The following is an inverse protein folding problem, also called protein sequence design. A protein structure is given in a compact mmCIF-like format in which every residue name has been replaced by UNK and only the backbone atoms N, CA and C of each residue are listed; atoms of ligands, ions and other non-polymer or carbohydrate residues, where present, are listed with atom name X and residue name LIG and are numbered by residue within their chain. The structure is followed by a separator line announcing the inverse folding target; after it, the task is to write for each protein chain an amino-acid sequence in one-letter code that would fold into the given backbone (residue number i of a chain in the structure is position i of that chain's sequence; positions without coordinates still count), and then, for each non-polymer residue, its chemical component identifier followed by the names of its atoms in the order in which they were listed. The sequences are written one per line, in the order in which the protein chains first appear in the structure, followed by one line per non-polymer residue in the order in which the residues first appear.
data_IF_175729572311
#
_entry.id   IF_175729572311
#
_cell.length_a   1.000
_cell.length_b   1.000
_cell.length_c   1.000
_cell.angle_alpha   90.00
_cell.angle_beta   90.00
_cell.angle_gamma   90.00
#
_symmetry.space_group_name_H-M   'P 1'
#
loop_
_entity.id
_entity.type
_entity.pdbx_description
1 polymer ?
#
# COMPACT_ATOMS: atom_id res chain seq x y z
N UNK A 1 -5.84 -39.56 74.65
CA UNK A 1 -7.09 -38.38 73.96
C UNK A 1 -6.19 -38.25 72.91
N UNK A 2 -6.62 -38.68 71.95
CA UNK A 2 -5.67 -38.15 70.65
C UNK A 2 -6.84 -37.42 69.90
N UNK A 3 -6.50 -36.35 68.91
CA UNK A 3 -7.07 -35.29 68.26
C UNK A 3 -7.43 -35.98 66.87
N UNK A 4 -8.37 -35.89 66.03
CA UNK A 4 -8.84 -36.38 64.97
C UNK A 4 -8.35 -35.32 63.96
N UNK A 5 -7.78 -36.02 62.54
CA UNK A 5 -7.14 -35.50 61.63
C UNK A 5 -7.98 -35.03 60.75
N UNK A 6 -7.69 -33.49 60.45
CA UNK A 6 -9.14 -32.97 59.41
C UNK A 6 -8.24 -32.94 58.27
N UNK A 7 -8.96 -33.70 57.59
CA UNK A 7 -8.72 -34.00 55.95
C UNK A 7 -9.47 -32.71 55.02
N UNK A 8 -8.60 -31.76 54.82
CA UNK A 8 -8.95 -31.04 53.80
C UNK A 8 -8.75 -31.13 52.62
N UNK A 9 -9.70 -32.14 51.65
CA UNK A 9 -9.23 -32.33 50.40
C UNK A 9 -10.57 -31.14 49.39
N UNK A 10 -9.98 -30.35 49.67
CA UNK A 10 -10.89 -29.50 48.69
C UNK A 10 -9.71 -29.44 47.20
N UNK A 11 -10.55 -30.27 46.39
CA UNK A 11 -10.33 -30.65 44.47
C UNK A 11 -10.72 -29.34 44.73
N UNK A 12 -10.10 -27.68 43.94
CA UNK A 12 -9.78 -27.13 43.33
C UNK A 12 -10.97 -27.67 41.59
N UNK A 13 -11.75 -27.27 41.75
CA UNK A 13 -12.02 -27.38 39.81
C UNK A 13 -12.41 -26.19 39.33
N UNK A 14 -11.36 -26.34 38.69
CA UNK A 14 -11.33 -25.21 37.64
C UNK A 14 -11.85 -25.50 36.40
N UNK A 15 -12.66 -23.81 36.28
CA UNK A 15 -13.81 -24.23 35.38
C UNK A 15 -13.00 -23.72 33.74
N UNK A 16 -12.43 -24.82 33.05
CA UNK A 16 -11.49 -24.38 31.98
C UNK A 16 -12.54 -24.82 30.96
N UNK A 17 -13.84 -25.42 30.32
CA UNK A 17 -14.17 -25.42 29.13
C UNK A 17 -15.19 -24.29 28.60
N UNK A 18 -15.39 -22.82 29.62
CA UNK A 18 -16.28 -22.07 28.79
C UNK A 18 -15.08 -21.31 28.12
N UNK A 19 -14.13 -20.61 28.91
CA UNK A 19 -12.95 -19.87 28.40
C UNK A 19 -12.34 -20.40 27.00
N UNK A 20 -12.02 -21.95 26.63
CA UNK A 20 -11.84 -22.15 25.89
C UNK A 20 -12.55 -22.08 24.39
N UNK A 21 -13.73 -22.56 24.78
CA UNK A 21 -15.08 -22.47 23.72
C UNK A 21 -15.37 -20.97 23.17
N UNK A 22 -15.13 -19.97 24.17
CA UNK A 22 -15.17 -18.53 24.13
C UNK A 22 -13.93 -17.85 22.97
N UNK A 23 -12.58 -18.30 23.45
CA UNK A 23 -11.42 -18.12 22.82
C UNK A 23 -11.53 -18.81 21.07
N UNK A 24 -12.35 -19.93 21.14
CA UNK A 24 -12.04 -20.64 19.66
C UNK A 24 -12.82 -19.76 18.93
N UNK A 25 -14.28 -19.56 19.65
CA UNK A 25 -15.24 -18.58 18.62
C UNK A 25 -14.82 -17.50 18.31
N UNK A 26 -13.86 -16.67 19.37
CA UNK A 26 -13.46 -15.20 19.37
C UNK A 26 -12.86 -15.57 17.53
N UNK A 27 -11.43 -16.48 17.68
CA UNK A 27 -10.56 -16.73 16.71
C UNK A 27 -11.30 -16.96 15.68
N UNK A 28 -12.34 -17.73 15.57
CA UNK A 28 -13.27 -18.02 14.56
C UNK A 28 -13.64 -16.63 13.82
N UNK A 29 -14.14 -15.52 14.63
CA UNK A 29 -14.96 -14.51 14.09
C UNK A 29 -13.94 -13.86 13.43
N UNK A 30 -12.85 -13.64 14.04
CA UNK A 30 -11.44 -13.08 13.85
C UNK A 30 -10.71 -13.44 12.46
N UNK A 31 -11.29 -14.91 12.48
CA UNK A 31 -10.50 -15.40 11.12
C UNK A 31 -11.94 -14.88 10.01
N UNK A 32 -12.79 -15.41 10.28
CA UNK A 32 -13.84 -15.32 9.05
C UNK A 32 -14.02 -13.41 8.61
N UNK A 33 -13.83 -12.50 9.69
CA UNK A 33 -13.68 -11.11 9.28
C UNK A 33 -12.58 -11.32 8.32
N UNK A 34 -11.45 -11.44 8.57
CA UNK A 34 -10.67 -10.82 7.98
C UNK A 34 -10.18 -11.85 6.64
N UNK A 35 -10.96 -12.68 6.78
CA UNK A 35 -10.94 -13.44 5.35
C UNK A 35 -12.55 -13.30 4.16
N UNK A 36 -13.42 -12.92 4.87
CA UNK A 36 -14.10 -12.26 4.09
C UNK A 36 -14.28 -11.18 4.25
N UNK A 37 -13.12 -9.82 4.67
CA UNK A 37 -13.20 -9.33 4.19
C UNK A 37 -13.10 -8.71 2.21
N UNK A 38 -13.74 -7.95 1.46
CA UNK A 38 -14.12 -8.26 0.29
C UNK A 38 -12.33 -7.81 -0.10
N UNK A 39 -11.92 -8.68 -1.23
CA UNK A 39 -10.27 -8.61 -1.85
C UNK A 39 -10.68 -7.44 -2.55
N UNK A 40 -10.88 -6.88 -3.54
CA UNK A 40 -11.56 -5.68 -3.47
C UNK A 40 -11.38 -4.38 -2.67
N UNK A 41 -11.73 -4.47 -1.82
CA UNK A 41 -11.86 -3.65 -0.74
C UNK A 41 -10.34 -3.40 -0.19
N UNK A 42 -9.67 -4.64 -0.08
CA UNK A 42 -8.46 -4.93 0.47
C UNK A 42 -7.36 -4.16 -0.76
N UNK A 43 -7.39 -4.20 -1.85
CA UNK A 43 -6.57 -3.35 -3.43
C UNK A 43 -6.93 -2.34 -2.92
N UNK A 44 -7.91 -1.81 -2.67
CA UNK A 44 -8.70 -0.19 -2.66
C UNK A 44 -7.67 0.16 -2.01
N UNK A 45 -7.76 -0.51 -0.28
CA UNK A 45 -7.10 0.46 0.75
C UNK A 45 -5.37 0.19 0.74
N UNK A 46 -4.80 -1.06 -0.28
CA UNK A 46 -3.33 -0.77 -0.60
C UNK A 46 -3.46 0.23 -1.78
N UNK A 47 -3.66 0.53 -2.49
CA UNK A 47 -3.53 1.88 -3.15
C UNK A 47 -3.80 3.31 -2.32
N UNK A 48 -4.81 3.44 -1.66
CA UNK A 48 -5.00 4.54 -0.86
C UNK A 48 -3.61 4.89 0.16
N UNK A 49 -3.22 3.59 0.56
CA UNK A 49 -2.03 3.75 1.47
C UNK A 49 -0.75 3.99 0.74
N UNK A 50 -0.75 3.12 -0.36
CA UNK A 50 0.34 3.66 -1.43
C UNK A 50 0.78 5.70 -1.88
N UNK A 51 -0.19 6.26 -2.27
CA UNK A 51 -0.64 7.01 -2.31
C UNK A 51 -0.62 8.19 -1.22
N UNK A 52 -1.07 7.87 0.18
CA UNK A 52 -0.93 8.57 1.17
C UNK A 52 1.23 8.55 2.23
N UNK A 53 1.14 7.11 1.25
CA UNK A 53 2.76 6.93 1.95
C UNK A 53 3.57 7.91 1.32
N UNK A 54 3.45 8.10 -0.20
CA UNK A 54 4.12 9.36 -1.23
C UNK A 54 4.08 10.65 -0.53
N UNK A 55 2.41 10.60 -0.43
CA UNK A 55 2.41 12.26 0.13
C UNK A 55 3.21 12.78 1.33
N UNK A 56 3.36 11.50 2.49
CA UNK A 56 3.84 11.73 3.45
C UNK A 56 5.22 11.40 3.55
N UNK A 57 6.36 11.21 2.34
CA UNK A 57 7.31 11.05 2.19
C UNK A 57 7.77 10.01 2.68
N UNK A 58 6.79 8.53 2.62
CA UNK A 58 7.44 7.53 4.21
C UNK A 58 7.91 6.37 3.41
N UNK A 59 9.10 6.60 2.66
CA UNK A 59 9.82 5.33 1.60
C UNK A 59 9.92 4.08 2.09
N UNK A 60 9.85 4.02 3.29
CA UNK A 60 9.56 3.08 4.16
C UNK A 60 8.76 2.13 3.83
N UNK A 61 7.18 2.55 3.86
CA UNK A 61 6.38 2.41 3.58
C UNK A 61 6.09 2.21 2.03
N UNK A 62 6.38 2.96 1.37
CA UNK A 62 6.25 3.04 -0.24
C UNK A 62 6.85 1.54 -0.44
N UNK A 63 8.14 1.24 -0.37
CA UNK A 63 8.95 0.08 -0.31
C UNK A 63 8.05 -1.04 -0.13
N UNK A 64 7.46 -1.30 0.96
CA UNK A 64 6.66 -2.54 1.46
C UNK A 64 5.56 -2.88 1.01
N UNK A 65 4.95 -1.63 0.14
CA UNK A 65 3.67 -1.90 -0.67
C UNK A 65 3.96 -2.05 -2.32
N UNK A 66 5.54 -2.28 -2.38
CA UNK A 66 5.79 -2.27 -4.00
C UNK A 66 6.24 -3.68 -3.84
N UNK A 67 5.95 -4.78 -5.19
CA UNK A 67 6.31 -6.18 -5.28
C UNK A 67 8.44 -6.00 -5.53
N UNK A 68 8.84 -6.76 -5.00
CA UNK A 68 10.55 -6.90 -5.13
C UNK A 68 10.59 -7.01 -6.84
N UNK A 69 9.16 -7.85 -7.31
CA UNK A 69 9.19 -8.06 -8.94
C UNK A 69 8.77 -7.11 -9.56
N UNK A 70 8.08 -5.89 -8.96
CA UNK A 70 7.89 -4.94 -9.96
C UNK A 70 8.36 -4.85 -11.48
N UNK A 71 7.46 -4.79 -12.24
CA UNK A 71 8.03 -4.16 -13.60
C UNK A 71 6.94 -4.01 -14.36
N UNK A 72 7.36 -1.89 -14.32
CA UNK A 72 6.05 -1.41 -15.75
C UNK A 72 6.44 -1.31 -17.12
N UNK A 73 5.46 -0.47 -18.05
CA UNK A 73 6.27 -0.23 -19.92
C UNK A 73 7.24 0.45 -19.66
N UNK A 74 7.24 1.44 -19.00
CA UNK A 74 8.17 2.58 -18.82
C UNK A 74 10.34 1.61 -18.53
N UNK A 75 9.68 0.07 -18.27
CA UNK A 75 10.97 -0.71 -17.62
C UNK A 75 11.12 -0.32 -16.71
N UNK A 76 11.15 0.32 -15.64
CA UNK A 76 11.56 0.35 -14.38
C UNK A 76 11.28 -0.54 -13.17
N UNK A 77 11.93 -0.93 -12.68
CA UNK A 77 11.51 -1.87 -11.45
C UNK A 77 11.49 -0.99 -10.52
N UNK A 78 11.65 -1.99 -9.19
CA UNK A 78 10.83 -1.78 -7.81
C UNK A 78 11.80 -0.13 -7.22
N UNK A 79 13.14 -0.26 -7.69
CA UNK A 79 14.22 0.88 -6.89
C UNK A 79 13.94 1.84 -7.31
N UNK A 80 13.33 1.24 -9.17
CA UNK A 80 13.58 2.96 -9.95
C UNK A 80 12.00 3.80 -9.75
N UNK A 81 10.55 3.01 -9.27
CA UNK A 81 9.61 3.78 -9.13
C UNK A 81 9.54 4.13 -7.74
N UNK A 82 10.22 3.91 -6.58
CA UNK A 82 10.49 4.68 -5.60
C UNK A 82 11.58 5.78 -5.53
N UNK A 83 12.28 5.66 -6.48
CA UNK A 83 13.21 7.38 -7.00
C UNK A 83 12.18 8.00 -7.84
N UNK A 84 11.26 7.54 -8.75
CA UNK A 84 10.29 8.41 -9.48
C UNK A 84 9.22 9.10 -8.64
N UNK A 85 8.77 8.22 -7.69
CA UNK A 85 7.79 8.64 -6.53
C UNK A 85 8.48 9.99 -5.99
N UNK A 86 10.24 9.53 -5.56
CA UNK A 86 10.54 10.64 -4.73
C UNK A 86 10.66 12.16 -5.33
N UNK A 87 11.32 11.57 -6.72
CA UNK A 87 11.04 12.89 -7.99
C UNK A 87 10.07 13.92 -7.76
N UNK A 88 8.77 13.06 -7.99
CA UNK A 88 7.79 13.86 -7.83
C UNK A 88 7.29 14.35 -6.48
N UNK A 89 7.55 14.05 -5.24
CA UNK A 89 7.26 14.59 -3.61
C UNK A 89 8.44 15.53 -3.62
N UNK A 90 9.78 15.38 -4.38
CA UNK A 90 10.38 16.91 -4.22
C UNK A 90 10.01 17.51 -4.91
N UNK A 91 9.02 17.92 -5.33
CA UNK A 91 8.74 19.06 -6.46
C UNK A 91 7.42 19.57 -5.73
N UNK A 92 6.92 19.38 -4.46
CA UNK A 92 6.14 19.85 -3.78
C UNK A 92 6.42 20.48 -2.66
N UNK A 93 5.73 21.66 -2.20
CA UNK A 93 6.03 21.72 -0.57
C UNK A 93 5.12 20.81 0.12
N UNK A 94 3.66 20.78 -0.83
CA UNK A 94 2.64 20.09 -0.15
C UNK A 94 2.48 19.37 -0.84
N UNK A 95 1.95 18.17 -1.10
CA UNK A 95 1.67 16.79 -2.32
C UNK A 95 0.19 16.19 -2.43
N UNK A 96 -0.91 16.56 -2.40
CA UNK A 96 -2.56 15.97 -2.93
C UNK A 96 -2.24 15.15 -3.71
N UNK A 97 -2.43 13.70 -3.38
CA UNK A 97 -3.21 12.75 -4.80
C UNK A 97 -4.29 12.46 -4.07
N UNK A 98 -5.23 12.13 -5.01
CA UNK A 98 -6.48 11.63 -4.82
C UNK A 98 -6.45 10.89 -6.32
N UNK A 99 -7.92 9.81 -5.93
CA UNK A 99 -8.15 9.32 -6.75
C UNK A 99 -9.54 9.20 -7.40
N UNK A 100 -10.18 9.55 -8.56
CA UNK A 100 -11.18 9.68 -9.67
C UNK A 100 -11.50 8.54 -10.00
N UNK A 101 -12.63 8.21 -10.05
CA UNK A 101 -13.35 7.29 -10.43
C UNK A 101 -12.60 5.93 -10.67
N UNK A 102 -12.74 5.61 -9.57
CA UNK A 102 -12.06 4.52 -9.13
C UNK A 102 -12.73 2.95 -9.39
N UNK A 103 -12.43 2.10 -10.00
CA UNK A 103 -13.19 0.67 -10.28
C UNK A 103 -11.94 -0.17 -9.87
N UNK A 104 -12.54 -1.08 -9.01
CA UNK A 104 -11.62 -2.15 -8.68
C UNK A 104 -12.22 -3.94 -9.01
N UNK A 105 -10.98 -4.46 -9.69
CA UNK A 105 -11.71 -5.71 -9.65
C UNK A 105 -10.52 -6.86 -9.05
N UNK A 106 -10.88 -7.66 -9.10
CA UNK A 106 -10.04 -8.39 -8.09
C UNK A 106 -10.50 -10.14 -8.62
N UNK A 107 -9.35 -11.07 -9.32
CA UNK A 107 -9.34 -12.63 -9.71
C UNK A 107 -8.67 -13.37 -9.64
N UNK A 108 -8.47 -14.56 -9.13
CA UNK A 108 -7.16 -15.50 -8.75
C UNK A 108 -6.26 -14.79 -8.42
N UNK A 109 -6.14 -13.78 -7.14
CA UNK A 109 -5.08 -13.18 -6.63
C UNK A 109 -4.57 -12.26 -6.89
N UNK A 110 -4.80 -11.48 -8.49
CA UNK A 110 -4.69 -10.37 -8.75
C UNK A 110 -5.84 -9.74 -8.75
N UNK A 111 -5.49 -8.41 -8.32
CA UNK A 111 -6.27 -7.02 -7.65
C UNK A 111 -5.67 -6.30 -9.18
N UNK A 112 -6.99 -5.14 -9.67
CA UNK A 112 -6.65 -3.77 -10.86
C UNK A 112 -6.87 -2.65 -10.20
N UNK A 113 -6.64 -1.50 -10.22
CA UNK A 113 -7.60 -0.71 -9.60
C UNK A 113 -7.18 0.41 -11.00
N UNK A 114 -8.13 0.48 -11.84
CA UNK A 114 -8.78 1.85 -12.62
C UNK A 114 -8.73 2.89 -12.03
N UNK A 115 -8.16 4.22 -12.38
CA UNK A 115 -8.37 5.75 -11.68
C UNK A 115 -8.17 6.52 -12.23
N UNK A 116 -8.23 7.87 -11.98
CA UNK A 116 -7.89 8.64 -12.96
C UNK A 116 -7.26 9.45 -11.90
N UNK A 117 -5.90 9.56 -11.59
CA UNK A 117 -5.00 10.01 -10.52
C UNK A 117 -4.93 11.66 -11.01
N UNK A 118 -5.41 12.92 -9.39
CA UNK A 118 -5.14 14.27 -9.47
C UNK A 118 -4.01 14.28 -8.16
N UNK A 119 -3.72 14.76 -9.04
CA UNK A 119 -1.92 15.92 -8.24
C UNK A 119 -2.78 17.30 -8.01
N UNK A 120 -2.31 18.16 -6.86
CA UNK A 120 -2.88 19.05 -6.02
C UNK A 120 -1.75 19.59 -5.00
N UNK A 121 -1.64 20.59 -4.94
CA UNK A 121 -0.78 21.05 -4.02
C UNK A 121 -0.19 22.72 -3.91
N UNK A 122 1.30 22.55 -3.34
CA UNK A 122 1.52 24.26 -3.24
C UNK A 122 3.28 23.53 -4.18
N UNK A 123 3.09 23.53 -5.49
CA UNK A 123 3.86 23.42 -6.18
C UNK A 123 5.73 24.47 -6.03
N UNK A 124 6.48 23.57 -6.56
CA UNK A 124 7.68 24.76 -6.40
C UNK A 124 8.98 23.84 -7.82
N UNK A 125 9.95 24.58 -8.46
CA UNK A 125 10.51 24.32 -9.54
C UNK A 125 10.17 23.45 -10.34
N UNK A 126 9.64 22.85 -10.94
CA UNK A 126 9.05 21.49 -12.11
C UNK A 126 7.07 21.35 -11.83
N UNK A 127 7.18 21.15 -10.40
CA UNK A 127 6.24 20.71 -9.98
C UNK A 127 4.65 21.39 -10.61
N UNK A 128 4.41 22.42 -10.77
CA UNK A 128 3.64 23.28 -11.25
C UNK A 128 3.58 22.74 -12.80
N UNK A 129 4.32 22.51 -13.59
CA UNK A 129 4.14 21.70 -15.32
C UNK A 129 4.13 19.89 -14.72
N UNK A 130 4.43 19.40 -14.02
CA UNK A 130 4.49 18.26 -13.28
C UNK A 130 2.66 18.10 -13.29
N UNK A 131 1.88 18.92 -12.11
CA UNK A 131 0.84 18.78 -12.05
C UNK A 131 -0.64 19.14 -13.03
N UNK A 132 -0.13 20.06 -13.78
CA UNK A 132 -1.21 20.15 -15.34
C UNK A 132 -0.83 18.81 -15.99
N UNK A 133 0.81 18.06 -16.19
CA UNK A 133 0.44 17.02 -17.09
C UNK A 133 -0.29 16.08 -16.87
N UNK A 134 -0.33 15.66 -15.51
CA UNK A 134 -0.54 14.53 -14.80
C UNK A 134 -2.51 14.68 -14.72
N UNK A 135 -3.10 16.03 -14.51
CA UNK A 135 -4.54 16.22 -14.31
C UNK A 135 -4.94 16.63 -15.76
N UNK A 136 -3.85 16.50 -16.94
CA UNK A 136 -4.22 16.62 -18.47
C UNK A 136 -4.59 15.33 -18.85
N UNK A 137 -4.01 14.27 -18.05
CA UNK A 137 -4.29 12.87 -19.42
C UNK A 137 -6.11 12.27 -18.83
N UNK A 138 -6.37 11.94 -20.33
CA UNK A 138 -7.61 11.59 -20.58
C UNK A 138 -7.93 10.76 -19.71
N UNK A 139 -7.20 9.82 -20.45
CA UNK A 139 -7.05 8.08 -19.22
C UNK A 139 -6.97 7.59 -18.24
N UNK A 140 -7.40 6.63 -17.52
CA UNK A 140 -7.04 6.42 -16.09
C UNK A 140 -5.78 5.34 -16.10
N UNK A 141 -5.25 5.38 -15.12
CA UNK A 141 -3.87 4.93 -14.81
C UNK A 141 -4.64 3.53 -14.30
N UNK A 142 -3.99 2.15 -14.60
CA UNK A 142 -3.81 1.16 -14.10
C UNK A 142 -2.61 0.88 -13.12
N UNK A 143 -3.34 -0.11 -12.25
CA UNK A 143 -2.34 -0.25 -11.01
C UNK A 143 -2.75 -1.91 -10.83
N UNK A 144 -1.84 -2.79 -11.24
CA UNK A 144 -1.78 -4.06 -10.67
C UNK A 144 -1.14 -4.80 -10.04
N UNK A 145 -1.88 -5.14 -8.82
CA UNK A 145 -2.29 -5.61 -7.21
C UNK A 145 -1.42 -7.02 -7.28
N UNK A 146 -0.74 -8.21 -6.56
CA UNK A 146 -0.73 -9.26 -7.02
C UNK A 146 -0.37 -9.87 -5.36
N UNK A 147 -1.55 -10.83 -4.77
CA UNK A 147 -1.50 -11.77 -3.40
C UNK A 147 -0.17 -12.34 -3.69
N UNK A 148 0.84 -11.78 -2.84
CA UNK A 148 2.36 -12.69 -2.75
C UNK A 148 2.00 -13.54 -1.71
N UNK A 149 1.05 -13.85 -1.03
CA UNK A 149 0.98 -14.72 -0.02
C UNK A 149 -0.71 -15.35 0.37
N UNK A 150 -1.13 -16.43 1.18
CA UNK A 150 -2.71 -16.05 1.53
C UNK A 150 -3.54 -15.48 2.56
N UNK A 151 -2.68 -14.93 3.02
CA UNK A 151 -2.41 -13.53 4.13
C UNK A 151 -3.34 -12.18 3.58
N UNK A 152 -4.23 -11.16 4.35
CA UNK A 152 -5.47 -10.62 3.48
C UNK A 152 -4.68 -9.21 3.14
N UNK A 153 -3.54 -9.11 4.05
CA UNK A 153 -2.74 -7.94 4.11
C UNK A 153 -1.19 -8.07 3.16
N UNK A 154 -1.27 -9.39 1.95
CA UNK A 154 0.07 -9.36 1.02
C UNK A 154 0.07 -8.84 0.08
N UNK A 155 -1.26 -8.03 -0.24
CA UNK A 155 -0.78 -7.44 -1.46
C UNK A 155 -0.03 -6.68 -1.87
N UNK A 156 1.02 -6.78 -2.99
CA UNK A 156 1.92 -6.21 -3.53
C UNK A 156 1.36 -4.82 -4.71
N UNK A 157 1.82 -3.97 -5.06
CA UNK A 157 2.01 -3.53 -6.66
C UNK A 157 2.77 -4.04 -7.27
N UNK A 158 2.86 -4.35 -8.39
CA UNK A 158 3.48 -5.12 -9.87
C UNK A 158 3.82 -4.54 -10.86
N UNK A 159 2.60 -3.73 -11.08
CA UNK A 159 2.58 -3.16 -12.33
C UNK A 159 2.24 -1.74 -12.14
N UNK A 160 2.35 -0.41 -13.12
CA UNK A 160 1.43 0.42 -13.15
C UNK A 160 1.65 0.43 -14.40
N UNK A 161 0.50 0.88 -15.09
CA UNK A 161 -0.01 1.19 -16.74
C UNK A 161 -0.51 2.12 -17.27
N UNK A 162 -0.31 3.42 -17.85
CA UNK A 162 -0.86 4.58 -18.30
C UNK A 162 -0.52 4.60 -19.84
N UNK A 163 -1.52 4.42 -20.89
CA UNK A 163 -2.13 4.68 -22.12
C UNK A 163 -1.04 5.92 -22.74
N UNK A 164 -1.82 7.24 -22.09
CA UNK A 164 -0.87 8.55 -22.95
C UNK A 164 0.04 8.94 -21.83
N UNK A 165 1.11 8.07 -20.29
CA UNK A 165 1.49 8.72 -19.63
C UNK A 165 3.28 8.07 -20.44
N UNK A 166 3.95 9.45 -21.26
CA UNK A 166 4.76 9.10 -22.24
C UNK A 166 6.14 9.85 -21.15
N UNK A 167 7.46 8.99 -20.68
CA UNK A 167 8.24 9.55 -20.06
C UNK A 167 8.89 10.70 -20.98
N UNK A 168 9.94 11.50 -20.47
CA UNK A 168 10.60 12.21 -21.15
C UNK A 168 11.91 11.78 -21.58
N UNK A 169 12.21 12.16 -22.79
CA UNK A 169 13.56 11.23 -23.06
C UNK A 169 14.72 11.55 -22.39
N UNK A 170 15.29 11.08 -22.18
CA UNK A 170 16.64 11.31 -21.03
C UNK A 170 16.37 11.62 -19.52
N UNK A 171 15.05 11.38 -19.00
CA UNK A 171 14.66 11.43 -17.88
C UNK A 171 15.03 9.68 -17.18
N UNK A 172 15.89 10.08 -16.73
CA UNK A 172 16.35 9.33 -15.41
C UNK A 172 16.11 8.63 -14.11
N UNK A 173 15.43 7.99 -13.46
CA UNK A 173 14.17 7.91 -12.14
C UNK A 173 15.72 8.54 -11.16
N UNK A 174 15.18 9.33 -10.08
CA UNK A 174 16.45 10.52 -9.18
C UNK A 174 16.59 11.40 -9.68
N UNK A 175 16.82 11.87 -11.51
CA UNK A 175 17.27 13.19 -11.87
C UNK A 175 16.66 14.40 -10.84
N UNK A 176 15.37 14.31 -11.03
CA UNK A 176 14.64 15.61 -10.31
C UNK A 176 15.20 16.09 -8.81
N UNK A 177 15.18 14.85 -8.12
CA UNK A 177 15.58 14.56 -6.51
C UNK A 177 17.41 15.11 -6.64
N UNK A 178 18.20 15.05 -7.53
CA UNK A 178 19.76 15.46 -7.43
C UNK A 178 19.22 17.06 -8.22
N UNK A 179 18.52 17.00 -8.81
CA UNK A 179 18.26 18.65 -8.89
C UNK A 179 18.54 19.55 -8.18
N UNK A 180 17.37 19.11 -7.53
CA UNK A 180 16.54 19.77 -6.34
C UNK A 180 17.72 19.58 -4.61
N UNK A 181 18.21 19.28 -4.51
CA UNK A 181 19.97 19.26 -4.08
C UNK A 181 21.35 19.62 -4.30
N UNK A 182 20.75 20.22 -5.65
CA UNK A 182 22.12 21.00 -5.81
C UNK A 182 23.25 20.35 -6.13
N UNK A 183 22.88 18.50 -6.58
CA UNK A 183 24.25 17.89 -6.92
C UNK A 183 24.16 17.86 -8.55
N UNK A 184 25.05 19.11 -9.40
CA UNK A 184 25.28 19.33 -10.43
C UNK A 184 26.84 18.52 -10.37
N UNK A 185 27.02 17.20 -10.59
CA UNK A 185 27.72 17.13 -11.39
C UNK A 185 28.62 17.56 -12.66
N UNK A 186 29.40 18.51 -12.63
CA UNK A 186 29.28 18.79 -13.95
C UNK A 186 30.92 18.13 -14.64
#
# INVERSE_FOLDING_TARGET
ATPPLLNSNRKSKMPSKPISIALGALLLLTYLALVRWPAERQVRAKQENLLMAVQDASWGRCKKLISDSYKDHWGWNHDDLVLVMKDLRSQFVVLALTMNESVQTVTDGKGTVVTKLQVSGKPFGLGGTIERRINSLDDPATFTWTKESIWPWSWRLTQIHHPDATVTDGYTPGDLLRLSKGDFDL
#
